data_IF_129470150255
#
_entry.id   IF_129470150255
#
_cell.length_a   1.000
_cell.length_b   1.000
_cell.length_c   1.000
_cell.angle_alpha   90.00
_cell.angle_beta   90.00
_cell.angle_gamma   90.00
#
_symmetry.space_group_name_H-M   'P 1'
#
loop_
_entity.id
_entity.type
_entity.pdbx_description
1 polymer ?
#
# COMPACT_ATOMS: atom_id res chain seq x y z
N UNK A 1 -15.47 8.61 6.43
CA UNK A 1 -16.20 7.19 5.66
C UNK A 1 -15.08 6.76 5.24
N UNK A 2 -14.69 5.22 5.55
CA UNK A 2 -13.70 4.58 5.56
C UNK A 2 -13.00 4.07 3.84
N UNK A 3 -12.10 4.49 3.60
CA UNK A 3 -11.73 4.36 2.07
C UNK A 3 -10.25 2.89 2.09
N UNK A 4 -9.93 2.51 1.23
CA UNK A 4 -9.02 2.27 0.48
C UNK A 4 -7.86 3.77 0.20
N UNK A 5 -7.05 3.47 1.10
CA UNK A 5 -6.09 4.55 0.94
C UNK A 5 -4.61 4.39 0.30
N UNK A 6 -3.93 2.97 0.50
CA UNK A 6 -2.53 2.50 0.15
C UNK A 6 -2.88 0.74 -0.03
N UNK A 7 -1.94 0.73 -1.24
CA UNK A 7 -1.96 -0.80 -1.49
C UNK A 7 -0.10 -1.13 -1.72
N UNK A 8 0.19 -2.19 -1.34
CA UNK A 8 1.56 -2.42 -1.85
C UNK A 8 1.45 -3.86 -2.58
N UNK A 9 2.48 -3.81 -3.52
CA UNK A 9 2.35 -4.90 -4.61
C UNK A 9 3.57 -4.99 -4.28
N UNK A 10 3.97 -6.89 -4.40
CA UNK A 10 5.84 -6.85 -4.63
C UNK A 10 5.79 -7.47 -5.81
N UNK A 11 6.69 -7.15 -6.76
CA UNK A 11 6.80 -7.67 -8.02
C UNK A 11 8.24 -7.99 -8.28
N UNK A 12 8.70 -8.88 -9.32
CA UNK A 12 10.11 -9.09 -9.57
C UNK A 12 10.44 -8.39 -10.65
N UNK A 13 9.69 -7.28 -11.13
CA UNK A 13 10.57 -6.18 -12.24
C UNK A 13 9.63 -4.75 -11.54
N UNK A 14 10.44 -4.39 -10.62
CA UNK A 14 9.94 -3.30 -10.03
C UNK A 14 9.57 -1.91 -11.64
N UNK A 15 10.96 -1.99 -12.30
CA UNK A 15 10.63 -0.64 -12.76
C UNK A 15 9.71 -0.94 -14.15
N UNK A 16 9.43 -2.35 -15.07
CA UNK A 16 8.54 -2.53 -15.81
C UNK A 16 7.22 -2.35 -15.37
N UNK A 17 6.76 -2.40 -13.99
CA UNK A 17 5.66 -2.22 -13.41
C UNK A 17 5.11 -0.60 -13.12
N UNK A 18 6.00 -0.55 -12.71
CA UNK A 18 6.31 1.24 -13.04
C UNK A 18 6.14 1.96 -14.03
N UNK A 19 6.40 1.55 -14.97
CA UNK A 19 6.02 1.85 -16.16
C UNK A 19 5.05 1.82 -16.58
N UNK A 20 4.45 0.65 -16.50
CA UNK A 20 3.13 0.35 -17.22
C UNK A 20 1.99 1.29 -16.37
N UNK A 21 2.05 1.59 -14.88
CA UNK A 21 1.14 1.81 -14.51
C UNK A 21 1.01 3.46 -14.84
N UNK A 22 2.26 4.21 -14.77
CA UNK A 22 2.62 5.60 -15.53
C UNK A 22 2.01 5.35 -16.58
N UNK A 23 2.70 5.09 -17.22
CA UNK A 23 2.27 4.85 -19.25
C UNK A 23 0.99 4.88 -19.59
N UNK A 24 0.10 3.59 -18.98
CA UNK A 24 -1.28 3.45 -19.30
C UNK A 24 -2.80 4.08 -18.51
N UNK A 25 -1.99 4.35 -17.17
CA UNK A 25 -3.19 5.04 -16.51
C UNK A 25 -2.77 6.76 -16.01
N UNK A 26 -1.16 7.02 -16.30
CA UNK A 26 -1.17 8.25 -16.32
C UNK A 26 -1.21 8.43 -14.47
N UNK A 27 -0.18 7.78 -13.86
CA UNK A 27 0.16 7.66 -11.99
C UNK A 27 1.50 8.35 -12.35
N UNK A 28 1.28 8.98 -11.26
CA UNK A 28 2.85 10.06 -11.13
C UNK A 28 3.98 9.19 -9.98
N UNK A 29 4.72 9.29 -10.02
CA UNK A 29 6.09 8.84 -8.94
C UNK A 29 6.38 9.94 -8.20
N UNK A 30 5.53 9.63 -6.47
CA UNK A 30 5.95 10.63 -5.95
C UNK A 30 6.95 10.28 -5.19
N UNK A 31 7.60 9.10 -4.43
CA UNK A 31 8.26 9.18 -3.77
C UNK A 31 8.80 7.87 -4.13
N UNK A 32 10.58 7.83 -3.76
CA UNK A 32 10.80 5.47 -3.72
C UNK A 32 11.81 5.75 -2.40
N UNK A 33 11.61 4.77 -1.68
CA UNK A 33 12.03 4.20 -0.21
C UNK A 33 12.72 2.63 -0.54
N UNK A 34 14.09 2.92 -0.60
CA UNK A 34 14.76 1.50 -0.67
C UNK A 34 14.36 0.37 -1.70
N UNK A 35 13.50 -0.57 -1.37
CA UNK A 35 12.56 -1.43 -2.52
C UNK A 35 12.09 -0.89 -2.83
N UNK A 36 11.15 0.34 -2.44
CA UNK A 36 9.98 0.39 -3.05
C UNK A 36 9.91 2.07 -3.68
N UNK A 37 8.67 1.62 -4.48
CA UNK A 37 8.67 3.63 -5.57
C UNK A 37 7.01 3.46 -5.46
N UNK A 38 6.74 4.65 -4.84
CA UNK A 38 5.26 5.34 -4.52
C UNK A 38 4.81 5.86 -6.04
N UNK A 39 3.78 5.31 -6.15
CA UNK A 39 2.86 5.76 -7.02
C UNK A 39 1.45 6.76 -6.52
N UNK A 40 1.07 7.63 -7.38
CA UNK A 40 -0.45 7.98 -7.02
C UNK A 40 -1.15 8.42 -8.34
N UNK A 41 -2.39 8.15 -7.85
CA UNK A 41 -3.43 8.70 -8.93
C UNK A 41 -3.87 9.63 -8.27
N UNK A 42 -3.71 10.61 -6.77
CA UNK A 42 -3.99 11.70 -6.67
C UNK A 42 -4.57 11.46 -5.53
N UNK A 43 -5.34 10.19 -5.37
CA UNK A 43 -5.44 10.07 -3.82
C UNK A 43 -5.07 8.78 -3.19
N UNK A 44 -5.03 8.05 -4.15
CA UNK A 44 -4.30 6.46 -3.67
C UNK A 44 -3.07 6.36 -3.57
N UNK A 45 -2.49 5.84 -2.79
CA UNK A 45 -0.81 5.33 -2.58
C UNK A 45 -0.51 4.11 -2.69
N UNK A 46 0.08 3.59 -4.20
CA UNK A 46 0.73 2.95 -4.04
C UNK A 46 2.05 2.36 -4.40
N UNK A 47 2.58 1.49 -3.16
CA UNK A 47 3.85 1.09 -3.21
C UNK A 47 4.16 -0.15 -4.62
N UNK A 48 4.82 -0.11 -4.95
CA UNK A 48 5.78 -1.05 -6.00
C UNK A 48 7.49 -1.20 -5.23
N UNK A 49 7.12 -3.01 -4.72
CA UNK A 49 8.01 -3.43 -4.29
C UNK A 49 8.66 -4.11 -4.87
N UNK A 50 10.40 -4.08 -4.88
CA UNK A 50 11.35 -5.00 -5.66
C UNK A 50 10.81 -6.33 -4.64
N UNK A 51 10.79 -7.45 -5.65
CA UNK A 51 10.44 -8.54 -4.62
C UNK A 51 12.48 -8.77 -4.37
N UNK A 52 12.01 -9.43 -2.92
CA UNK A 52 13.26 -10.01 -2.27
C UNK A 52 12.87 -11.91 -1.83
N UNK A 53 14.04 -12.44 -1.50
CA UNK A 53 13.45 -13.67 -1.19
C UNK A 53 12.47 -14.55 -0.18
N UNK A 54 12.62 -13.54 0.79
CA UNK A 54 11.07 -13.84 1.73
C UNK A 54 10.32 -13.20 1.31
N UNK A 55 9.72 -11.96 -0.06
CA UNK A 55 8.25 -12.19 -0.13
C UNK A 55 7.89 -12.44 -0.97
N UNK A 56 6.40 -12.75 -0.70
CA UNK A 56 5.72 -13.50 -2.53
C UNK A 56 5.41 -12.24 -3.08
N UNK A 57 5.22 -12.79 -4.66
CA UNK A 57 5.18 -11.51 -5.87
C UNK A 57 3.33 -11.49 -5.43
N UNK A 58 2.79 -10.41 -5.80
CA UNK A 58 1.47 -10.32 -5.40
C UNK A 58 1.13 -9.06 -4.54
N UNK A 59 0.04 -9.03 -4.16
CA UNK A 59 -0.80 -8.06 -3.10
C UNK A 59 -0.07 -8.11 -2.03
N UNK A 60 0.61 -7.54 -1.09
CA UNK A 60 1.63 -7.34 0.54
C UNK A 60 1.02 -7.36 1.16
N UNK A 61 0.06 -5.95 1.34
CA UNK A 61 -1.01 -5.46 2.23
C UNK A 61 -1.88 -4.43 1.44
N UNK A 62 -2.53 -4.04 2.43
CA UNK A 62 -3.36 -2.45 1.74
C UNK A 62 -3.85 -1.74 2.90
N UNK A 63 -4.06 -0.35 3.12
CA UNK A 63 -4.23 -0.09 4.05
C UNK A 63 -5.77 0.74 4.22
N UNK A 64 -6.61 0.96 5.16
CA UNK A 64 -7.30 2.15 5.13
C UNK A 64 -7.62 3.08 6.09
N UNK A 65 -8.41 4.54 4.89
CA UNK A 65 -7.98 5.46 5.61
C UNK A 65 -9.16 5.35 6.73
N UNK A 66 -9.26 5.50 7.89
CA UNK A 66 -10.53 5.86 8.52
C UNK A 66 -10.60 7.32 9.74
N UNK A 67 -11.82 7.20 9.85
CA UNK A 67 -11.95 9.39 10.51
C UNK A 67 -11.63 9.03 12.26
N UNK A 68 -11.26 8.32 12.76
CA UNK A 68 -11.07 8.41 14.11
C UNK A 68 -10.49 5.97 14.40
N UNK A 69 -9.25 6.04 14.42
CA UNK A 69 -8.95 4.83 14.38
C UNK A 69 -8.97 4.51 15.64
N UNK A 70 -8.70 5.61 16.90
CA UNK A 70 -9.15 5.39 18.36
C UNK A 70 -10.58 4.35 18.66
N UNK A 71 -11.39 4.98 18.13
CA UNK A 71 -13.01 4.63 18.08
C UNK A 71 -13.22 3.08 17.36
N UNK A 72 -12.11 3.21 16.42
CA UNK A 72 -12.22 1.57 15.51
C UNK A 72 -11.38 0.70 16.46
N UNK A 73 -10.66 1.08 17.34
CA UNK A 73 -10.16 -0.48 17.74
C UNK A 73 -10.89 -1.19 18.69
N UNK A 74 -12.03 -0.70 19.69
CA UNK A 74 -12.96 -1.41 20.40
C UNK A 74 -13.68 -2.54 19.60
N UNK A 75 -14.06 -1.94 18.19
CA UNK A 75 -14.65 -2.88 17.24
C UNK A 75 -13.93 -3.68 16.52
N UNK A 76 -12.43 -3.85 16.08
CA UNK A 76 -11.68 -4.50 15.45
C UNK A 76 -11.04 -5.50 16.24
N UNK A 77 -11.06 -5.39 17.77
CA UNK A 77 -10.78 -6.44 18.89
C UNK A 77 -11.77 -7.07 19.35
N UNK A 78 -13.26 -6.50 18.94
CA UNK A 78 -14.23 -7.62 18.99
C UNK A 78 -14.63 -8.73 18.06
N UNK A 79 -13.78 -7.90 16.92
CA UNK A 79 -14.04 -8.56 15.87
C UNK A 79 -13.24 -9.63 15.64
N UNK A 80 -11.75 -9.68 16.56
CA UNK A 80 -11.08 -10.58 16.07
C UNK A 80 -9.60 -9.90 15.36
N UNK A 81 -9.71 -8.66 15.25
CA UNK A 81 -8.74 -8.18 14.66
C UNK A 81 -7.64 -7.33 15.48
N UNK A 82 -6.08 -7.99 14.99
CA UNK A 82 -5.15 -6.55 15.98
C UNK A 82 -5.52 -5.34 16.04
N UNK A 83 -5.06 -4.85 17.34
CA UNK A 83 -5.21 -3.42 17.58
C UNK A 83 -3.99 -3.33 17.78
N UNK A 84 -2.49 -3.31 16.90
CA UNK A 84 -1.79 -2.97 16.90
C UNK A 84 -1.46 -2.02 15.73
N UNK A 85 -0.74 -0.71 16.06
CA UNK A 85 -0.99 0.15 15.13
C UNK A 85 0.86 0.21 14.53
N UNK A 86 1.22 -0.70 13.40
CA UNK A 86 2.33 -0.12 13.08
C UNK A 86 2.52 0.93 12.51
N UNK A 87 3.64 1.84 12.49
CA UNK A 87 3.68 3.34 12.00
C UNK A 87 4.86 2.54 11.08
N UNK A 88 4.57 3.26 10.10
CA UNK A 88 5.97 3.49 9.05
C UNK A 88 7.26 4.54 9.33
#
# INVERSE_FOLDING_TARGET
MARIRHLAIVTENRERLVKFYTTAFGMQVVDGVGPAIYLSDGYLNVAIIQKRPHYKEGLYHFGIEVDDIEALKPLCKELGAATEVQKR
#
